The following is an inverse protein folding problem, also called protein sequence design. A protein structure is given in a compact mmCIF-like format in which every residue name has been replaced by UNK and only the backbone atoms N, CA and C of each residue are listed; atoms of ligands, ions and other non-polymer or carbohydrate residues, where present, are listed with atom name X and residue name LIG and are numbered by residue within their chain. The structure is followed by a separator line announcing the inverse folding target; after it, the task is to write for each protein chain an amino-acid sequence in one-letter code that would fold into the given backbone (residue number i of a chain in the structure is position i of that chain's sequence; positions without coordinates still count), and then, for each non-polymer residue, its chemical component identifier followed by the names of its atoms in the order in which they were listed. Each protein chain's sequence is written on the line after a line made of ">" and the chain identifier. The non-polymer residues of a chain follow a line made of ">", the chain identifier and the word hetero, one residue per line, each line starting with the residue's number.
data_IF_337170294253
#
_entry.id   IF_337170294253
#
_cell.length_a   1.000
_cell.length_b   1.000
_cell.length_c   1.000
_cell.angle_alpha   90.00
_cell.angle_beta   90.00
_cell.angle_gamma   90.00
#
_symmetry.space_group_name_H-M   'P 1'
#
loop_
_entity.id
_entity.type
_entity.pdbx_description
1 polymer ?
#
# COMPACT_ATOMS: atom_id res chain seq x y z
N UNK A 1 7.47 -7.44 8.62
CA UNK A 1 6.33 -7.79 7.96
C UNK A 1 7.22 -8.73 7.24
N UNK A 2 6.32 -9.74 6.54
CA UNK A 2 6.75 -10.99 5.59
C UNK A 2 6.51 -10.78 4.09
N UNK A 3 7.72 -10.59 3.16
CA UNK A 3 7.29 -10.57 1.70
C UNK A 3 8.08 -11.07 0.87
N UNK A 4 7.52 -11.13 -0.49
CA UNK A 4 8.65 -11.53 -1.31
C UNK A 4 8.18 -11.05 -3.13
N UNK A 5 9.75 -10.77 -3.26
CA UNK A 5 9.70 -9.89 -4.64
C UNK A 5 8.96 -11.16 -5.66
N UNK A 6 9.22 -10.64 -6.93
CA UNK A 6 8.71 -11.78 -8.06
C UNK A 6 9.16 -11.09 -9.20
N UNK A 7 9.89 -11.54 -10.27
CA UNK A 7 10.03 -11.16 -11.50
C UNK A 7 9.40 -12.19 -12.61
N UNK A 8 8.05 -11.65 -13.22
CA UNK A 8 7.41 -12.30 -13.64
C UNK A 8 7.62 -11.94 -15.45
N UNK A 9 8.08 -13.00 -16.64
CA UNK A 9 8.62 -12.32 -17.77
C UNK A 9 7.08 -11.71 -18.42
N UNK A 10 5.73 -12.43 -18.33
CA UNK A 10 4.54 -11.67 -18.53
C UNK A 10 4.27 -10.36 -17.91
N UNK A 11 4.25 -10.32 -16.39
CA UNK A 11 3.44 -9.62 -15.75
C UNK A 11 4.31 -8.04 -14.83
N UNK A 12 5.58 -8.62 -15.36
CA UNK A 12 6.53 -7.45 -14.63
C UNK A 12 6.89 -8.11 -12.77
N UNK A 13 7.81 -6.97 -12.26
CA UNK A 13 8.10 -6.62 -11.32
C UNK A 13 6.73 -6.72 -10.32
N UNK A 14 6.37 -7.80 -9.08
CA UNK A 14 5.89 -7.87 -8.24
C UNK A 14 6.09 -7.76 -6.98
N UNK A 15 5.20 -7.51 -5.94
CA UNK A 15 5.09 -8.07 -4.41
C UNK A 15 4.35 -8.91 -4.20
N UNK A 16 4.54 -9.91 -2.88
CA UNK A 16 3.63 -10.19 -2.17
C UNK A 16 4.03 -10.13 -0.96
N UNK A 17 2.83 -10.01 -0.21
CA UNK A 17 2.92 -9.64 1.12
C UNK A 17 1.58 -10.41 2.42
N UNK A 18 2.12 -10.68 3.16
CA UNK A 18 1.41 -11.47 4.13
C UNK A 18 -0.01 -11.25 4.49
N UNK A 19 -1.03 -11.57 4.54
CA UNK A 19 -2.31 -11.16 4.60
C UNK A 19 -2.86 -9.18 5.88
N UNK A 20 -2.46 -9.44 6.49
CA UNK A 20 -2.21 -9.05 7.45
C UNK A 20 -1.74 -7.46 7.11
N UNK A 21 -0.89 -7.24 6.34
CA UNK A 21 -0.42 -5.92 5.55
C UNK A 21 -0.62 -6.05 3.47
N UNK A 22 -2.18 -6.89 3.05
CA UNK A 22 -1.95 -6.61 1.84
C UNK A 22 -2.39 -5.98 1.06
N UNK A 23 -3.00 -5.08 1.71
CA UNK A 23 -2.96 -3.47 1.55
C UNK A 23 -2.04 -2.35 0.97
N UNK A 24 -0.36 -2.91 1.80
CA UNK A 24 0.84 -2.22 1.36
C UNK A 24 1.25 -2.95 -0.03
N UNK A 25 1.24 -4.00 0.10
CA UNK A 25 1.53 -5.06 -1.05
C UNK A 25 0.56 -4.60 -2.45
N UNK A 26 -0.58 -4.22 -2.38
CA UNK A 26 -1.65 -3.98 -3.37
C UNK A 26 -0.74 -2.59 -3.68
N UNK A 27 -0.82 -1.80 -3.08
CA UNK A 27 -0.41 0.09 -3.26
C UNK A 27 1.14 -0.15 -4.08
N UNK A 28 2.14 -0.75 -3.76
CA UNK A 28 3.30 -1.16 -3.80
C UNK A 28 3.30 -1.83 -5.58
N UNK A 29 2.12 -2.59 -5.18
CA UNK A 29 1.89 -3.23 -7.17
C UNK A 29 0.83 -2.25 -7.93
N UNK A 30 -0.09 -1.61 -7.48
CA UNK A 30 -0.73 -1.19 -8.54
C UNK A 30 -0.64 0.57 -8.51
N UNK A 31 -0.28 1.20 -7.63
CA UNK A 31 -0.25 2.66 -7.85
C UNK A 31 1.01 2.99 -7.68
N UNK A 32 2.35 2.59 -7.26
CA UNK A 32 3.88 2.23 -7.10
C UNK A 32 4.52 2.01 -8.51
N UNK A 33 4.22 0.85 -8.30
CA UNK A 33 4.59 0.23 -9.00
C UNK A 33 6.89 0.39 -9.13
N UNK A 34 7.20 0.56 -10.48
CA UNK A 34 8.62 0.62 -10.33
C UNK A 34 8.64 2.40 -10.50
N UNK A 35 7.90 3.02 -11.56
CA UNK A 35 8.03 4.07 -11.71
C UNK A 35 7.55 5.22 -10.85
N UNK A 36 7.04 5.20 -9.77
CA UNK A 36 6.39 5.91 -8.46
C UNK A 36 7.64 5.90 -7.56
N UNK A 37 8.29 4.96 -7.25
CA UNK A 37 9.14 4.68 -6.54
C UNK A 37 9.98 5.87 -5.69
N UNK A 38 10.79 6.76 -6.76
CA UNK A 38 11.45 7.81 -6.53
C UNK A 38 10.69 8.70 -5.60
N UNK A 39 9.30 9.14 -5.97
CA UNK A 39 8.39 9.77 -5.23
C UNK A 39 8.37 9.42 -4.03
N UNK A 40 8.30 8.21 -3.21
CA UNK A 40 8.30 7.66 -2.16
C UNK A 40 9.48 7.99 -1.28
N UNK A 41 10.39 7.70 -2.15
CA UNK A 41 11.46 7.97 -1.04
C UNK A 41 12.24 9.76 -0.63
N UNK A 42 11.03 10.50 -1.63
CA UNK A 42 11.46 11.72 -1.27
C UNK A 42 10.45 12.29 -0.50
N UNK A 43 9.07 11.29 -0.65
CA UNK A 43 8.63 11.54 0.40
C UNK A 43 8.75 11.24 2.09
N UNK A 44 9.88 9.76 2.17
CA UNK A 44 10.60 9.22 3.51
C UNK A 44 11.41 10.59 3.87
N UNK A 45 12.15 11.10 2.69
CA UNK A 45 12.93 12.04 3.13
C UNK A 45 12.59 13.33 3.53
N UNK A 46 11.22 14.16 3.32
CA UNK A 46 10.54 15.23 3.93
C UNK A 46 10.25 14.95 5.39
N UNK A 47 9.87 13.18 5.35
CA UNK A 47 9.14 13.03 6.95
C UNK A 47 10.42 12.73 7.86
N UNK A 48 11.49 12.39 7.87
CA UNK A 48 12.34 12.43 8.28
C UNK A 48 13.30 14.17 8.53
N UNK A 49 12.43 14.42 8.08
CA UNK A 49 13.46 16.22 8.29
C UNK A 49 12.27 16.72 8.72
N UNK A 50 10.85 16.44 8.96
CA UNK A 50 9.56 17.16 9.32
C UNK A 50 9.72 16.47 10.97
N UNK A 51 8.35 17.12 11.63
CA UNK A 51 7.70 16.17 12.78
C UNK A 51 5.86 15.89 12.17
N UNK A 52 5.83 16.76 11.20
CA UNK A 52 4.54 16.90 10.65
C UNK A 52 4.54 15.54 9.70
N UNK A 53 3.45 14.74 10.37
CA UNK A 53 2.85 13.49 9.32
C UNK A 53 2.36 14.15 7.75
N UNK A 54 2.73 13.12 6.88
CA UNK A 54 2.63 13.47 5.16
C UNK A 54 1.58 12.57 5.05
N UNK A 55 0.88 13.24 3.90
CA UNK A 55 -0.14 12.56 3.37
C UNK A 55 -0.03 12.14 1.73
N UNK A 56 0.30 11.19 1.57
CA UNK A 56 0.33 10.95 -0.36
C UNK A 56 -1.22 9.82 -0.39
N UNK A 57 -1.75 11.20 -1.83
CA UNK A 57 -3.12 10.92 -1.41
C UNK A 57 -2.93 9.83 -3.12
N UNK A 58 -3.28 8.01 -3.19
CA UNK A 58 -3.51 7.57 -4.36
C UNK A 58 -4.54 7.45 -5.06
N UNK A 59 -4.86 6.92 -6.34
CA UNK A 59 -6.17 6.85 -6.94
C UNK A 59 -6.84 5.49 -6.17
N UNK A 60 -6.81 4.63 -5.31
CA UNK A 60 -7.57 3.75 -4.80
C UNK A 60 -6.21 3.59 -3.05
N UNK A 61 -5.74 3.81 -2.11
CA UNK A 61 -5.02 3.30 -1.28
C UNK A 61 -4.08 5.17 -1.11
N UNK A 62 -4.83 5.15 -0.34
CA UNK A 62 -3.73 6.82 0.47
C UNK A 62 -3.13 6.19 1.71
N UNK A 63 -1.58 6.80 1.65
CA UNK A 63 -0.58 6.31 2.44
C UNK A 63 -0.17 7.59 3.42
N UNK A 64 -0.26 7.53 4.88
CA UNK A 64 -0.05 8.52 5.83
C UNK A 64 1.12 8.42 6.27
N UNK A 65 1.98 8.69 6.19
CA UNK A 65 3.41 8.58 6.80
C UNK A 65 3.88 9.42 7.91
N UNK A 66 4.22 9.13 9.22
CA UNK A 66 4.78 9.80 10.25
C UNK A 66 6.23 9.54 10.36
N UNK A 67 6.56 9.80 11.84
CA UNK A 67 7.99 9.01 12.02
C UNK A 67 8.03 7.81 13.15
N UNK A 68 7.14 7.71 13.51
CA UNK A 68 6.55 6.37 13.89
C UNK A 68 5.88 5.30 13.26
N UNK A 69 5.11 5.71 12.11
CA UNK A 69 4.12 4.78 11.53
C UNK A 69 4.08 5.20 9.95
N UNK A 70 3.88 3.79 9.03
CA UNK A 70 3.41 4.13 7.55
C UNK A 70 1.82 3.50 7.81
N UNK A 71 0.92 4.27 7.83
CA UNK A 71 -0.76 3.92 7.80
C UNK A 71 -1.41 4.23 5.98
N UNK A 72 -2.25 2.71 5.85
CA UNK A 72 -2.76 2.63 4.69
C UNK A 72 -3.59 2.58 4.47
N UNK A 73 -5.09 3.26 3.95
CA UNK A 73 -6.06 3.55 4.15
C UNK A 73 -7.04 3.25 2.46
N UNK A 74 -7.30 2.34 2.17
CA UNK A 74 -7.91 1.78 1.23
C UNK A 74 -9.43 3.28 1.00
N UNK A 75 -9.28 4.02 0.24
CA UNK A 75 -10.81 4.38 -0.16
C UNK A 75 -12.07 3.64 -0.22
N UNK A 76 -12.80 3.51 0.81
CA UNK A 76 -13.61 2.33 0.56
C UNK A 76 -14.63 2.86 -0.30
N UNK A 77 -15.06 2.01 -1.40
CA UNK A 77 -15.88 2.07 -2.38
C UNK A 77 -15.53 2.03 -3.93
N UNK A 78 -15.11 0.62 -4.35
CA UNK A 78 -15.68 0.00 -6.21
C UNK A 78 -16.13 -1.19 -5.68
N UNK A 79 -16.66 -1.43 -4.61
CA UNK A 79 -17.79 -2.38 -5.30
C UNK A 79 -18.86 -2.01 -6.16
N UNK A 80 -18.50 -2.10 -7.27
CA UNK A 80 -19.72 -1.75 -8.58
C UNK A 80 -20.84 -2.23 -7.93
N UNK A 81 -21.45 -1.99 -7.48
CA UNK A 81 -22.88 -2.48 -6.97
C UNK A 81 -24.04 -1.70 -7.61
N UNK A 82 -24.20 -1.47 -8.56
CA UNK A 82 -25.29 -1.27 -9.37
C UNK A 82 -26.43 -2.71 -9.09
N UNK A 83 -25.66 -3.83 -8.74
CA UNK A 83 -26.64 -4.93 -8.59
C UNK A 83 -27.53 -5.16 -7.28
N UNK A 84 -26.72 -4.54 -6.19
CA UNK A 84 -27.29 -5.28 -4.83
C UNK A 84 -28.61 -4.18 -4.13
N UNK A 85 -28.81 -3.61 -4.89
CA UNK A 85 -30.27 -2.57 -4.06
C UNK A 85 -31.54 -3.34 -3.89
N UNK A 86 -31.42 -4.82 -4.30
CA UNK A 86 -32.28 -6.09 -4.58
C UNK A 86 -32.39 -6.98 -3.29
N UNK A 87 -31.29 -6.98 -2.53
CA UNK A 87 -30.99 -7.55 -1.27
C UNK A 87 -30.83 -7.00 0.30
N UNK A 88 -31.86 -6.09 0.38
CA UNK A 88 -32.07 -5.24 1.62
C UNK A 88 -32.51 -6.31 3.00
N UNK A 89 -32.12 -7.53 3.01
CA UNK A 89 -32.21 -8.72 3.88
C UNK A 89 -31.13 -10.09 4.13
N UNK A 90 -30.43 -9.85 5.35
CA UNK A 90 -29.10 -10.33 5.97
C UNK A 90 -28.16 -9.74 5.91
N UNK A 91 -27.69 -8.69 7.16
CA UNK A 91 -26.62 -8.91 8.08
C UNK A 91 -25.47 -8.97 6.72
N UNK A 92 -24.69 -8.10 5.59
CA UNK A 92 -23.90 -7.92 5.57
C UNK A 92 -22.88 -6.56 6.03
N UNK A 93 -22.33 -6.50 7.14
CA UNK A 93 -21.29 -6.39 8.17
C UNK A 93 -20.04 -6.31 6.78
N UNK A 94 -20.13 -5.40 6.34
CA UNK A 94 -18.85 -5.16 5.30
C UNK A 94 -17.46 -5.61 6.73
N UNK A 95 -17.05 -6.37 6.47
CA UNK A 95 -15.57 -6.89 7.27
C UNK A 95 -14.70 -5.40 6.77
N UNK A 96 -14.85 -5.14 7.59
CA UNK A 96 -13.35 -3.83 7.80
C UNK A 96 -11.93 -4.61 7.68
N UNK A 97 -11.65 -5.57 7.85
CA UNK A 97 -10.73 -6.33 7.78
C UNK A 97 -9.70 -6.47 5.97
N UNK A 98 -8.79 -5.47 5.96
CA UNK A 98 -7.92 -5.14 4.88
C UNK A 98 -8.29 -3.87 4.39
N UNK A 99 -9.37 -3.11 4.66
CA UNK A 99 -9.16 -1.45 4.36
C UNK A 99 -8.41 -0.47 4.46
N UNK A 100 -7.84 -0.77 5.98
CA UNK A 100 -6.82 -0.30 6.70
C UNK A 100 -5.92 -0.84 7.51
N UNK A 101 -4.17 -0.83 6.83
CA UNK A 101 -2.95 -1.62 7.52
C UNK A 101 -2.35 -0.62 7.65
N UNK A 102 -1.27 -0.80 8.88
CA UNK A 102 0.11 -0.11 8.89
C UNK A 102 1.52 -0.58 9.48
N UNK A 103 2.41 -0.42 9.72
CA UNK A 103 3.40 -1.04 9.54
C UNK A 103 4.75 0.43 10.22
N UNK A 104 5.38 -0.16 11.36
CA UNK A 104 6.41 0.60 11.60
C UNK A 104 7.07 1.49 10.51
N UNK A 105 7.44 2.86 11.02
CA UNK A 105 8.24 3.53 9.89
C UNK A 105 9.57 2.57 9.68
N UNK A 106 10.11 2.07 10.41
CA UNK A 106 11.71 1.83 9.85
C UNK A 106 11.42 0.53 8.83
N UNK A 107 10.29 -0.37 9.02
CA UNK A 107 9.96 -1.61 8.53
C UNK A 107 9.29 -1.05 6.81
N UNK A 108 8.39 0.00 7.08
CA UNK A 108 8.41 0.66 5.73
C UNK A 108 9.54 1.58 4.85
N UNK A 109 10.43 1.59 5.55
CA UNK A 109 12.03 2.17 4.35
C UNK A 109 12.39 0.73 4.44
N UNK A 110 12.57 0.16 5.03
CA UNK A 110 13.40 -1.18 4.43
C UNK A 110 13.16 -1.64 3.26
N UNK A 111 11.58 -2.01 3.14
CA UNK A 111 10.49 -2.27 2.45
C UNK A 111 10.86 -1.78 0.81
N UNK A 112 10.57 -0.38 0.97
CA UNK A 112 10.82 0.54 0.09
C UNK A 112 12.42 0.61 -0.59
N UNK A 113 12.94 0.86 0.09
CA UNK A 113 14.90 0.49 -0.30
C UNK A 113 14.91 -0.85 -0.66
N UNK A 114 14.13 -2.16 0.06
CA UNK A 114 14.42 -3.24 -0.84
C UNK A 114 14.10 -3.78 -2.26
N UNK A 115 12.66 -3.08 -2.16
CA UNK A 115 12.07 -2.84 -3.58
C UNK A 115 12.75 -2.08 -4.62
N UNK A 116 13.40 -0.82 -4.27
CA UNK A 116 14.13 -0.56 -5.01
C UNK A 116 15.52 -0.83 -5.60
N UNK A 117 15.96 -1.72 -4.44
CA UNK A 117 16.96 -2.55 -5.08
C UNK A 117 16.35 -3.50 -5.76
N UNK A 118 15.69 -4.37 -5.61
CA UNK A 118 15.13 -5.46 -6.72
C UNK A 118 14.49 -4.79 -8.36
N UNK A 119 14.23 -3.57 -7.90
CA UNK A 119 13.37 -3.08 -9.72
C UNK A 119 15.23 -2.28 -10.00
N UNK A 120 15.98 -2.34 -10.01
CA UNK A 120 17.21 -2.09 -10.35
C UNK A 120 17.95 -3.52 -10.82
N UNK A 121 17.69 -4.26 -10.55
CA UNK A 121 18.62 -5.94 -10.75
C UNK A 121 19.77 -5.89 -10.14
N UNK A 122 19.78 -5.14 -8.64
CA UNK A 122 20.43 -5.89 -7.85
C UNK A 122 20.57 -6.91 -7.01
#
# INVERSE_FOLDING_TARGET
>A
MEYQFIRDPISGLRIKISSEHAIIGRWLNEEVGKEKIAMVQALISAVKSSHEPLTLQGQEIDLILSKDEALFEAHALHQDNEDLVAYQDDDLMLEEEGLCSGCGFEDFVDLIESWQEFTQGR
#
